data_IF_175757741670
#
_entry.id   IF_175757741670
#
_cell.length_a   1.000
_cell.length_b   1.000
_cell.length_c   1.000
_cell.angle_alpha   90.00
_cell.angle_beta   90.00
_cell.angle_gamma   90.00
#
_symmetry.space_group_name_H-M   'P 1'
#
loop_
_entity.id
_entity.type
_entity.pdbx_description
1 polymer ?
#
# COMPACT_ATOMS: atom_id res chain seq x y z
N UNK A 1 -10.68 -10.62 2.15
CA UNK A 1 -9.46 -9.89 1.85
C UNK A 1 -8.74 -9.43 3.25
N UNK A 2 -7.83 -10.03 3.29
CA UNK A 2 -6.94 -10.37 4.66
C UNK A 2 -6.16 -8.99 5.00
N UNK A 3 -5.12 -8.18 4.04
CA UNK A 3 -3.89 -7.70 4.19
C UNK A 3 -3.89 -6.69 2.88
N UNK A 4 -3.76 -5.23 2.91
CA UNK A 4 -4.11 -4.32 2.14
C UNK A 4 -2.58 -3.54 2.19
N UNK A 5 -1.95 -3.42 1.24
CA UNK A 5 -0.85 -2.51 1.63
C UNK A 5 -0.80 -1.43 0.64
N UNK A 6 -0.97 -0.40 1.47
CA UNK A 6 -0.86 1.08 1.16
C UNK A 6 0.36 1.82 0.85
N UNK A 7 1.54 1.82 -0.36
CA UNK A 7 2.28 2.88 -0.70
C UNK A 7 2.09 4.08 -1.17
N UNK A 8 2.67 4.90 -0.68
CA UNK A 8 1.94 6.53 -0.86
C UNK A 8 2.87 7.70 -0.23
N UNK A 9 3.57 8.28 -0.74
CA UNK A 9 5.07 9.35 0.32
C UNK A 9 3.91 10.50 0.50
N UNK A 10 2.94 10.86 0.26
CA UNK A 10 1.90 11.96 0.32
C UNK A 10 1.02 10.98 1.48
N UNK A 11 0.69 11.95 2.46
CA UNK A 11 -0.01 11.39 3.98
C UNK A 11 -1.19 11.56 2.81
N UNK A 12 -1.78 12.70 2.93
CA UNK A 12 -3.14 12.85 2.56
C UNK A 12 -3.72 11.85 1.75
N UNK A 13 -3.41 11.94 0.49
CA UNK A 13 -3.45 10.75 -0.50
C UNK A 13 -3.53 9.69 -0.10
N UNK A 14 -2.49 8.77 1.00
CA UNK A 14 -2.72 7.40 1.89
C UNK A 14 -3.55 7.73 2.68
N UNK A 15 -4.15 8.75 3.07
CA UNK A 15 -5.37 8.54 3.87
C UNK A 15 -6.66 8.42 3.53
N UNK A 16 -6.27 9.26 2.10
CA UNK A 16 -7.84 9.19 1.20
C UNK A 16 -8.20 7.50 0.77
N UNK A 17 -6.97 7.03 0.26
CA UNK A 17 -6.95 5.86 0.10
C UNK A 17 -7.91 4.45 1.28
N UNK A 18 -6.83 4.26 2.32
CA UNK A 18 -7.12 4.08 3.41
C UNK A 18 -9.00 4.34 3.71
N UNK A 19 -9.22 5.58 3.52
CA UNK A 19 -10.92 5.95 3.71
C UNK A 19 -11.54 5.50 2.76
N UNK A 20 -11.12 5.05 2.01
CA UNK A 20 -12.28 4.56 0.95
C UNK A 20 -12.21 3.21 0.53
N UNK A 21 -10.82 2.68 1.19
CA UNK A 21 -10.91 1.04 1.48
C UNK A 21 -12.13 0.64 2.29
N UNK A 22 -11.73 1.28 3.48
CA UNK A 22 -12.51 1.41 4.62
C UNK A 22 -14.04 1.76 4.71
N UNK A 23 -14.73 2.66 3.73
CA UNK A 23 -15.98 2.64 3.13
C UNK A 23 -16.36 1.78 1.89
N UNK A 24 -15.81 1.17 1.30
CA UNK A 24 -15.90 0.50 0.56
C UNK A 24 -17.18 -1.30 0.82
N UNK A 25 -17.06 -1.60 1.83
CA UNK A 25 -17.71 -2.83 2.30
C UNK A 25 -17.02 -3.99 2.51
N UNK A 26 -15.59 -3.47 1.65
CA UNK A 26 -15.12 -5.05 1.33
C UNK A 26 -14.37 -5.50 2.40
N UNK A 27 -14.06 -6.68 2.96
CA UNK A 27 -13.96 -7.08 4.52
C UNK A 27 -12.10 -7.59 4.60
N UNK A 28 -11.68 -6.24 5.20
CA UNK A 28 -9.91 -5.94 5.48
C UNK A 28 -9.81 -5.92 6.63
N UNK A 29 -8.95 -7.14 7.26
CA UNK A 29 -8.25 -7.23 8.52
C UNK A 29 -7.52 -6.53 8.57
N UNK A 30 -6.53 -5.96 7.87
CA UNK A 30 -5.05 -5.13 8.30
C UNK A 30 -4.98 -4.21 7.05
N UNK A 31 -4.43 -2.37 7.30
CA UNK A 31 -4.33 -2.03 6.37
C UNK A 31 -2.76 -1.57 7.10
N UNK A 32 -1.88 -1.86 5.59
CA UNK A 32 -0.56 -1.41 5.97
C UNK A 32 -0.12 -0.12 5.69
N UNK A 33 0.28 0.59 6.22
CA UNK A 33 0.57 1.99 5.13
C UNK A 33 2.47 2.38 5.24
N UNK A 34 2.80 2.67 4.22
CA UNK A 34 3.93 3.09 3.71
C UNK A 34 4.26 4.22 2.98
N UNK A 35 5.04 5.04 3.32
CA UNK A 35 5.66 6.40 3.08
C UNK A 35 6.77 6.41 1.75
N UNK A 36 6.81 5.18 1.21
CA UNK A 36 7.65 4.93 -0.06
C UNK A 36 7.97 3.42 -0.22
N UNK A 37 8.72 3.43 -1.38
CA UNK A 37 8.61 1.87 -2.26
C UNK A 37 9.59 1.04 -1.01
N UNK A 38 10.47 1.54 -0.65
CA UNK A 38 11.64 0.81 0.16
C UNK A 38 10.35 0.03 1.23
N UNK A 39 9.90 0.78 1.91
CA UNK A 39 9.18 0.37 2.85
C UNK A 39 8.36 -0.86 2.83
N UNK A 40 7.54 -0.42 1.72
CA UNK A 40 6.90 -1.58 1.07
C UNK A 40 7.47 -2.67 0.53
N UNK A 41 8.36 -2.64 -0.05
CA UNK A 41 9.71 -3.65 -0.02
C UNK A 41 9.57 -4.75 0.93
N UNK A 42 9.79 -4.16 1.99
CA UNK A 42 10.42 -4.58 3.36
C UNK A 42 9.14 -5.48 4.32
N UNK A 43 7.97 -4.82 3.86
CA UNK A 43 6.48 -5.31 4.33
C UNK A 43 6.80 -6.91 3.16
N UNK A 44 6.67 -6.74 2.12
CA UNK A 44 6.43 -8.08 1.01
C UNK A 44 7.27 -8.36 1.07
N UNK A 45 8.35 -8.73 1.62
CA UNK A 45 9.22 -9.71 1.88
C UNK A 45 9.17 -10.63 3.36
N UNK A 46 8.45 -9.61 4.12
CA UNK A 46 7.95 -9.73 5.75
C UNK A 46 6.72 -10.91 6.03
N UNK A 47 5.76 -10.34 5.03
CA UNK A 47 4.58 -11.01 5.28
C UNK A 47 3.68 -10.71 4.21
N UNK A 48 2.52 -11.95 3.86
CA UNK A 48 1.93 -12.02 2.85
C UNK A 48 0.74 -10.87 2.64
N UNK A 49 0.86 -10.45 1.59
CA UNK A 49 -0.22 -9.03 1.14
C UNK A 49 -1.01 -9.84 0.27
N UNK A 50 -2.37 -9.33 0.44
CA UNK A 50 -2.79 -9.71 -0.65
C UNK A 50 -3.62 -8.81 -1.71
N UNK A 51 -3.63 -7.57 -1.80
CA UNK A 51 -3.57 -5.98 -2.22
C UNK A 51 -2.85 -5.32 -2.33
N UNK A 52 -2.12 -4.55 -3.14
CA UNK A 52 -1.42 -3.35 -2.62
C UNK A 52 -2.02 -2.37 -4.02
N UNK A 53 -2.01 -0.78 -3.44
CA UNK A 53 -1.77 0.31 -4.08
C UNK A 53 -0.75 0.60 -3.57
N UNK A 54 0.14 1.22 -5.09
CA UNK A 54 1.18 2.22 -5.08
C UNK A 54 0.95 3.38 -6.24
N UNK A 55 1.27 4.56 -5.34
CA UNK A 55 1.93 5.25 -6.56
C UNK A 55 3.31 5.34 -7.30
N UNK A 56 3.44 5.34 -8.83
CA UNK A 56 4.26 4.97 -9.90
C UNK A 56 5.52 6.02 -9.63
N UNK A 57 5.41 7.33 -9.07
CA UNK A 57 5.94 8.60 -8.99
C UNK A 57 6.72 8.46 -7.59
N UNK A 58 6.52 7.50 -6.49
CA UNK A 58 7.44 7.55 -5.50
C UNK A 58 8.76 7.32 -5.60
N UNK A 59 9.34 8.39 -4.94
CA UNK A 59 10.98 8.82 -5.33
C UNK A 59 11.94 7.76 -4.70
N UNK A 60 11.62 6.58 -4.06
CA UNK A 60 12.41 5.19 -3.73
C UNK A 60 12.39 4.26 -4.24
N UNK A 61 11.44 4.30 -5.18
CA UNK A 61 11.45 2.93 -5.91
C UNK A 61 10.55 3.18 -7.45
N UNK A 62 10.83 2.55 -8.42
CA UNK A 62 9.94 2.89 -9.61
C UNK A 62 8.78 1.31 -9.14
N UNK A 63 7.66 2.45 -9.31
CA UNK A 63 6.18 1.75 -9.25
C UNK A 63 6.09 0.32 -9.80
N UNK A 64 6.33 -0.07 -11.22
CA UNK A 64 6.85 -1.03 -11.79
C UNK A 64 7.27 -2.57 -11.21
N UNK A 65 8.55 -2.05 -10.42
CA UNK A 65 9.20 -3.09 -9.47
C UNK A 65 8.21 -3.40 -8.25
N UNK A 66 7.49 -2.52 -8.13
CA UNK A 66 6.51 -2.80 -6.75
C UNK A 66 5.46 -4.01 -7.46
N UNK A 67 4.98 -4.12 -8.45
CA UNK A 67 4.06 -5.03 -9.00
C UNK A 67 4.40 -6.23 -9.22
N UNK A 68 5.42 -6.72 -9.17
CA UNK A 68 6.15 -8.09 -9.77
C UNK A 68 6.87 -8.70 -8.92
#
# INVERSE_FOLDING_TARGET
MNTVLIAEDEKMIRQGIKSMIQRSGVPVQTIIECSNGQMALEVLQSQQIDVMFTDIRMPKMDGITLVQ
#
